data_IF_198153178977
#
_entry.id   IF_198153178977
#
_cell.length_a   1.000
_cell.length_b   1.000
_cell.length_c   1.000
_cell.angle_alpha   90.00
_cell.angle_beta   90.00
_cell.angle_gamma   90.00
#
_symmetry.space_group_name_H-M   'P 1'
#
loop_
_entity.id
_entity.type
_entity.pdbx_description
1 polymer ?
#
# COMPACT_ATOMS: atom_id res chain seq x y z
N UNK A 1 -19.63 -25.41 1.56
CA UNK A 1 -18.69 -26.46 2.32
C UNK A 1 -17.50 -26.90 1.93
N UNK A 2 -16.32 -26.80 1.92
CA UNK A 2 -15.51 -27.47 1.37
C UNK A 2 -14.94 -28.78 1.76
N UNK A 3 -15.11 -29.67 1.04
CA UNK A 3 -15.05 -31.15 1.23
C UNK A 3 -13.82 -31.41 1.64
N UNK A 4 -13.49 -31.63 3.11
CA UNK A 4 -12.05 -31.53 3.13
C UNK A 4 -11.58 -33.36 2.17
N UNK A 5 -10.71 -33.54 1.61
CA UNK A 5 -10.35 -34.70 0.79
C UNK A 5 -9.59 -35.90 2.04
N UNK A 6 -9.12 -35.29 3.36
CA UNK A 6 -8.72 -35.99 4.33
C UNK A 6 -10.35 -37.05 4.61
N UNK A 7 -11.68 -36.84 4.44
CA UNK A 7 -12.34 -37.16 5.10
C UNK A 7 -13.30 -38.46 4.10
N UNK A 8 -12.45 -38.47 2.86
CA UNK A 8 -13.05 -39.34 1.48
C UNK A 8 -12.76 -40.53 2.04
N UNK A 9 -13.70 -41.55 1.21
CA UNK A 9 -13.01 -43.14 1.30
C UNK A 9 -11.92 -43.30 -0.10
N UNK A 10 -11.46 -44.23 -0.02
CA UNK A 10 -10.66 -44.38 -1.51
C UNK A 10 -11.28 -44.47 -2.64
N UNK A 11 -12.70 -44.82 -3.05
CA UNK A 11 -13.35 -44.82 -4.12
C UNK A 11 -14.02 -43.42 -4.27
N UNK A 12 -14.37 -42.78 -3.88
CA UNK A 12 -14.66 -41.12 -3.74
C UNK A 12 -13.45 -40.09 -3.93
N UNK A 13 -11.96 -40.22 -3.39
CA UNK A 13 -10.86 -39.83 -3.80
C UNK A 13 -10.87 -40.20 -5.04
N UNK A 14 -10.34 -41.58 -6.09
CA UNK A 14 -10.78 -41.58 -6.86
C UNK A 14 -11.29 -40.99 -8.22
N UNK A 15 -13.02 -41.03 -7.76
CA UNK A 15 -14.09 -40.36 -8.53
C UNK A 15 -13.62 -38.91 -8.69
N UNK A 16 -13.07 -38.06 -7.54
CA UNK A 16 -12.83 -36.77 -7.27
C UNK A 16 -11.65 -36.53 -8.49
N UNK A 17 -10.60 -37.36 -8.09
CA UNK A 17 -9.60 -37.05 -8.99
C UNK A 17 -10.03 -37.22 -9.99
N UNK A 18 -10.49 -38.09 -10.84
CA UNK A 18 -11.03 -38.47 -12.20
C UNK A 18 -11.47 -36.98 -12.78
N UNK A 19 -12.53 -36.35 -11.88
CA UNK A 19 -13.60 -35.80 -12.48
C UNK A 19 -12.37 -34.36 -12.74
N UNK A 20 -11.22 -33.55 -11.20
CA UNK A 20 -10.78 -33.03 -11.27
C UNK A 20 -9.58 -33.11 -12.68
N UNK A 21 -9.00 -34.07 -13.02
CA UNK A 21 -8.13 -34.34 -14.01
C UNK A 21 -8.89 -34.08 -15.25
N UNK A 22 -10.40 -34.60 -15.55
CA UNK A 22 -10.71 -34.37 -16.41
C UNK A 22 -11.30 -32.70 -17.01
N UNK A 23 -11.10 -31.86 -16.02
CA UNK A 23 -11.25 -30.47 -16.37
C UNK A 23 -10.27 -30.21 -16.42
N UNK A 24 -9.43 -30.49 -15.59
CA UNK A 24 -7.34 -29.79 -15.49
C UNK A 24 -7.42 -30.37 -17.24
N UNK A 25 -7.60 -31.37 -17.41
CA UNK A 25 -6.87 -31.65 -19.25
C UNK A 25 -7.58 -31.00 -20.19
N UNK A 26 -8.97 -30.45 -20.28
CA UNK A 26 -10.00 -29.79 -21.58
C UNK A 26 -9.23 -28.37 -20.87
N UNK A 27 -9.17 -27.86 -19.45
CA UNK A 27 -8.27 -26.59 -19.45
C UNK A 27 -7.24 -26.69 -20.47
N UNK A 28 -6.55 -27.67 -20.08
CA UNK A 28 -4.79 -27.66 -20.69
C UNK A 28 -5.11 -27.86 -22.42
N UNK A 29 -5.71 -28.43 -23.03
CA UNK A 29 -6.73 -28.72 -24.33
C UNK A 29 -6.96 -27.23 -24.73
N UNK A 30 -7.22 -26.46 -24.67
CA UNK A 30 -7.23 -25.14 -24.76
C UNK A 30 -5.85 -24.08 -25.05
N UNK A 31 -5.47 -24.19 -24.91
CA UNK A 31 -3.68 -24.00 -24.91
C UNK A 31 -3.97 -22.37 -24.69
N UNK A 32 -4.09 -22.53 -23.50
CA UNK A 32 -4.22 -20.68 -23.26
C UNK A 32 -3.00 -20.11 -23.19
N UNK A 33 -3.00 -18.59 -23.50
CA UNK A 33 -1.44 -18.18 -23.10
C UNK A 33 -1.84 -17.05 -22.41
N UNK A 34 -2.15 -17.29 -20.98
CA UNK A 34 -2.58 -16.20 -20.14
C UNK A 34 -1.20 -16.07 -19.12
N UNK A 35 -1.18 -15.18 -18.87
CA UNK A 35 0.42 -14.25 -17.88
C UNK A 35 -0.57 -13.46 -16.93
N UNK A 36 -0.47 -14.61 -15.08
CA UNK A 36 -1.14 -14.29 -13.84
C UNK A 36 0.58 -13.02 -13.35
N UNK A 37 1.48 -13.23 -13.91
CA UNK A 37 2.76 -12.70 -13.28
C UNK A 37 2.45 -11.39 -12.68
N UNK A 38 1.39 -10.56 -13.38
CA UNK A 38 1.18 -9.16 -13.03
C UNK A 38 -0.51 -8.67 -13.41
N UNK A 39 -1.07 -8.46 -12.36
CA UNK A 39 -2.25 -7.93 -12.35
C UNK A 39 -2.26 -5.90 -13.15
N UNK A 40 -2.47 -6.07 -14.74
CA UNK A 40 -2.50 -4.31 -15.43
C UNK A 40 -3.93 -3.89 -15.88
N UNK A 41 -4.32 -2.50 -15.74
CA UNK A 41 -5.21 -2.47 -16.62
C UNK A 41 -4.83 -3.20 -18.27
N UNK A 42 -6.25 -3.99 -18.45
CA UNK A 42 -6.14 -3.86 -20.23
C UNK A 42 -6.58 -2.87 -21.00
N UNK A 43 -6.11 -2.69 -22.14
CA UNK A 43 -6.12 -2.07 -23.17
C UNK A 43 -6.94 -1.10 -23.08
N UNK A 44 -8.40 -2.16 -22.97
CA UNK A 44 -10.06 -1.23 -23.12
C UNK A 44 -10.28 -0.58 -21.74
N UNK A 45 -9.66 -0.87 -20.98
CA UNK A 45 -9.84 -0.12 -19.84
C UNK A 45 -8.47 0.99 -19.84
N UNK A 46 -7.77 0.93 -20.28
CA UNK A 46 -6.60 2.44 -20.96
C UNK A 46 -7.26 2.99 -21.88
N UNK A 47 -8.03 2.76 -23.35
CA UNK A 47 -8.93 3.53 -23.86
C UNK A 47 -9.88 4.18 -23.39
N UNK A 48 -10.57 4.26 -22.02
CA UNK A 48 -11.50 5.08 -21.43
C UNK A 48 -10.80 6.46 -20.78
N UNK A 49 -9.68 6.05 -20.34
CA UNK A 49 -9.16 7.32 -20.50
C UNK A 49 -8.02 8.12 -21.00
N UNK A 50 -7.80 7.55 -22.39
CA UNK A 50 -6.86 8.45 -23.20
C UNK A 50 -7.51 9.64 -24.20
N UNK A 51 -8.52 10.24 -23.55
CA UNK A 51 -8.93 11.46 -23.89
C UNK A 51 -8.58 12.27 -22.97
N UNK A 52 -7.50 12.23 -21.72
CA UNK A 52 -6.74 12.65 -20.92
C UNK A 52 -5.38 13.47 -22.03
N UNK A 53 -4.90 12.79 -22.78
CA UNK A 53 -3.51 13.50 -23.44
C UNK A 53 -4.15 14.33 -24.58
N UNK A 54 -5.39 14.82 -24.39
CA UNK A 54 -5.57 16.00 -25.39
C UNK A 54 -6.64 16.62 -25.18
N UNK A 55 -6.83 17.22 -23.62
CA UNK A 55 -6.83 18.03 -22.56
C UNK A 55 -6.84 19.50 -22.61
N UNK A 56 -5.02 19.17 -22.93
CA UNK A 56 -4.49 20.61 -22.68
C UNK A 56 -4.18 20.99 -24.25
N UNK A 57 -5.00 22.29 -24.74
CA UNK A 57 -4.53 22.56 -26.29
C UNK A 57 -3.93 23.95 -26.56
N UNK A 58 -4.14 24.53 -25.51
CA UNK A 58 -3.58 25.57 -25.72
C UNK A 58 -2.81 26.62 -24.58
N UNK A 59 -1.91 27.02 -24.68
CA UNK A 59 -1.23 27.76 -23.16
C UNK A 59 -2.06 28.12 -22.05
N UNK A 60 -3.12 28.41 -22.14
CA UNK A 60 -4.32 28.59 -21.37
C UNK A 60 -4.35 27.85 -19.68
N UNK A 61 -5.16 26.50 -20.99
CA UNK A 61 -5.02 25.57 -20.44
C UNK A 61 -4.13 24.38 -19.56
N UNK A 62 -2.85 25.58 -19.30
CA UNK A 62 -2.17 25.11 -18.38
C UNK A 62 -1.77 26.26 -17.28
N UNK A 63 -2.88 27.24 -16.61
CA UNK A 63 -2.97 28.14 -16.14
C UNK A 63 -3.50 27.35 -14.98
N UNK A 64 -3.18 27.16 -14.08
CA UNK A 64 -4.26 27.16 -12.80
C UNK A 64 -3.99 27.91 -11.66
N UNK A 65 -4.84 28.85 -10.73
CA UNK A 65 -4.77 29.71 -9.80
C UNK A 65 -4.11 30.84 -10.31
N UNK A 66 -3.79 31.29 -11.06
CA UNK A 66 -2.87 32.53 -11.68
C UNK A 66 -1.41 31.46 -12.09
N UNK A 67 -1.11 30.33 -11.89
CA UNK A 67 0.56 29.60 -11.81
C UNK A 67 -0.03 29.17 -13.31
N UNK A 68 1.70 29.23 -14.03
CA UNK A 68 1.78 28.65 -15.65
C UNK A 68 2.12 26.92 -14.87
N UNK A 69 1.63 25.99 -15.13
CA UNK A 69 2.50 24.77 -14.59
C UNK A 69 3.17 24.33 -15.61
N UNK A 70 3.83 24.93 -16.39
CA UNK A 70 4.53 24.42 -17.49
C UNK A 70 5.90 25.04 -16.77
N UNK A 71 5.97 26.14 -15.86
CA UNK A 71 6.90 26.65 -15.20
C UNK A 71 7.06 25.88 -13.62
N UNK A 72 8.43 26.30 -13.09
CA UNK A 72 8.82 25.69 -11.92
C UNK A 72 8.03 27.03 -10.79
N UNK A 73 8.12 26.62 -9.52
CA UNK A 73 8.19 27.11 -8.01
C UNK A 73 7.02 26.90 -7.42
N UNK A 74 6.31 25.80 -7.67
CA UNK A 74 4.73 25.10 -6.63
C UNK A 74 5.68 23.60 -6.36
N UNK A 75 6.52 23.97 -4.51
CA UNK A 75 7.05 23.04 -4.69
C UNK A 75 6.10 22.20 -4.04
N UNK A 76 5.17 22.15 -3.46
CA UNK A 76 4.24 21.04 -2.77
C UNK A 76 3.21 20.58 -4.09
N UNK A 77 3.05 21.32 -4.85
CA UNK A 77 1.92 20.74 -5.98
C UNK A 77 1.05 21.98 -6.08
N UNK A 78 0.43 21.97 -7.32
CA UNK A 78 -0.92 22.95 -7.57
C UNK A 78 -1.78 23.26 -6.66
N UNK A 79 -2.45 24.45 -6.54
CA UNK A 79 -3.63 24.62 -5.00
C UNK A 79 -4.65 23.61 -5.51
N UNK A 80 -5.00 23.22 -6.64
CA UNK A 80 -6.32 22.51 -6.85
C UNK A 80 -6.42 20.93 -7.23
N UNK A 81 -4.72 20.73 -7.22
CA UNK A 81 -4.09 19.27 -6.98
C UNK A 81 -4.23 18.58 -5.73
N UNK A 82 -4.11 19.51 -5.07
CA UNK A 82 -3.69 19.14 -3.59
C UNK A 82 -5.16 19.54 -2.76
N UNK A 83 -6.10 20.27 -3.39
CA UNK A 83 -7.58 20.61 -2.76
C UNK A 83 -7.99 18.69 -3.38
N UNK A 84 -8.05 18.40 -4.82
CA UNK A 84 -8.55 17.13 -5.20
C UNK A 84 -8.28 16.20 -4.76
N UNK A 85 -6.56 15.71 -4.24
CA UNK A 85 -6.06 14.43 -3.66
C UNK A 85 -6.59 14.68 -1.77
N UNK A 86 -7.10 15.97 -1.37
CA UNK A 86 -7.02 15.81 -0.46
C UNK A 86 -8.49 15.31 0.37
N UNK A 87 -9.29 16.32 -0.85
CA UNK A 87 -10.97 14.92 -0.83
C UNK A 87 -10.70 13.60 -1.00
N UNK A 88 -10.12 13.33 -1.79
CA UNK A 88 -9.72 11.78 -1.97
C UNK A 88 -9.14 11.22 -0.78
N UNK A 89 -8.18 11.45 -0.42
CA UNK A 89 -7.79 10.79 0.57
C UNK A 89 -8.02 11.33 2.07
N UNK A 90 -9.06 12.12 2.11
CA UNK A 90 -9.92 12.68 3.84
C UNK A 90 -9.24 13.29 4.90
N UNK A 91 -7.94 13.93 3.75
CA UNK A 91 -6.81 15.10 4.41
C UNK A 91 -6.93 16.61 3.84
N UNK A 92 -6.59 17.00 4.76
CA UNK A 92 -6.36 18.88 4.44
C UNK A 92 -5.44 19.52 3.05
N UNK A 93 -5.93 20.12 2.49
CA UNK A 93 -4.95 20.63 1.50
C UNK A 93 -3.79 20.56 1.89
N UNK A 94 -3.55 21.44 2.81
CA UNK A 94 -2.21 21.47 3.74
C UNK A 94 -1.19 20.62 3.80
N UNK A 95 -2.16 19.04 4.00
CA UNK A 95 -1.10 18.66 4.75
C UNK A 95 -0.91 17.22 3.11
N UNK A 96 -1.59 18.02 2.24
CA UNK A 96 -0.89 17.36 0.58
C UNK A 96 0.10 17.22 0.32
N UNK A 97 1.38 16.98 -0.07
CA UNK A 97 2.32 16.84 -0.90
C UNK A 97 2.46 16.12 -2.70
N UNK A 98 2.01 16.62 -3.21
CA UNK A 98 1.79 16.00 -4.78
C UNK A 98 3.41 15.75 -5.57
N UNK A 99 3.51 14.95 -5.29
CA UNK A 99 4.91 14.48 -6.21
C UNK A 99 5.11 13.78 -6.98
N UNK A 100 5.92 12.71 -7.36
CA UNK A 100 5.88 11.60 -9.12
C UNK A 100 4.40 10.34 -8.92
N UNK A 101 4.83 10.56 -10.21
CA UNK A 101 4.17 8.88 -10.45
C UNK A 101 4.18 7.85 -9.86
N UNK A 102 5.18 7.63 -8.75
CA UNK A 102 5.74 6.63 -8.17
C UNK A 102 5.65 6.22 -6.92
N UNK A 103 4.88 6.03 -6.23
CA UNK A 103 4.26 6.02 -4.70
C UNK A 103 5.95 5.16 -4.30
N UNK A 104 6.65 4.22 -4.29
CA UNK A 104 7.74 3.74 -3.73
C UNK A 104 8.86 4.36 -4.20
N UNK A 105 8.95 5.22 -5.02
CA UNK A 105 9.95 6.47 -5.30
C UNK A 105 9.85 7.32 -4.09
N UNK A 106 8.24 8.14 -3.92
CA UNK A 106 8.56 9.05 -2.86
C UNK A 106 8.44 8.46 -1.22
N UNK A 107 8.31 6.71 -1.11
CA UNK A 107 8.62 6.19 0.14
C UNK A 107 10.18 5.98 0.31
N UNK A 108 10.73 5.53 -0.70
CA UNK A 108 12.15 5.48 -0.75
C UNK A 108 12.88 6.73 -0.66
N UNK A 109 12.38 8.05 -1.09
CA UNK A 109 12.69 9.38 -0.63
C UNK A 109 12.84 9.48 0.72
N UNK A 110 11.63 9.11 1.63
CA UNK A 110 11.49 9.58 2.94
C UNK A 110 12.23 8.71 3.71
N UNK A 111 12.36 7.04 3.42
CA UNK A 111 13.01 6.56 4.19
C UNK A 111 14.88 7.13 4.05
N UNK A 112 15.19 7.48 2.44
CA UNK A 112 16.25 8.00 2.36
C UNK A 112 16.83 9.06 3.42
N UNK A 113 15.52 10.14 3.62
CA UNK A 113 15.69 11.05 4.18
C UNK A 113 16.02 10.70 5.83
N UNK A 114 15.03 9.85 6.65
CA UNK A 114 15.53 9.68 7.53
C UNK A 114 16.64 8.68 7.98
N UNK A 115 17.32 8.12 6.42
CA UNK A 115 18.55 7.47 7.22
C UNK A 115 19.82 8.73 7.17
N UNK A 116 19.62 9.46 6.14
CA UNK A 116 20.84 10.43 6.23
C UNK A 116 20.69 11.62 6.66
N UNK A 117 19.67 12.24 6.78
CA UNK A 117 19.56 13.61 7.47
C UNK A 117 18.49 13.35 9.31
N UNK A 118 17.99 12.18 8.97
CA UNK A 118 16.66 12.18 9.89
C UNK A 118 15.42 12.94 9.43
N UNK A 119 14.05 12.30 10.40
CA UNK A 119 12.79 12.86 10.46
C UNK A 119 13.24 14.12 11.19
N UNK A 120 11.91 15.11 11.14
CA UNK A 120 11.75 16.26 11.77
C UNK A 120 11.46 16.27 13.52
N UNK A 121 11.64 15.17 14.42
CA UNK A 121 11.70 14.35 15.44
C UNK A 121 12.91 13.42 15.65
N UNK A 122 13.73 13.35 14.81
CA UNK A 122 14.71 12.57 15.24
C UNK A 122 16.10 13.80 15.73
N UNK A 123 16.39 12.64 16.90
CA UNK A 123 17.52 13.22 17.34
C UNK A 123 19.02 13.65 16.64
N UNK A 124 19.57 12.42 15.57
CA UNK A 124 19.81 12.29 15.00
C UNK A 124 19.93 11.53 13.49
N UNK A 125 20.71 11.39 12.48
CA UNK A 125 20.16 10.21 10.97
C UNK A 125 20.21 9.18 11.85
N UNK A 126 19.59 8.53 10.94
CA UNK A 126 19.27 6.68 11.00
C UNK A 126 20.47 6.04 10.84
N UNK A 127 21.39 6.66 9.63
CA UNK A 127 22.49 5.55 9.87
C UNK A 127 23.67 6.39 10.66
N UNK A 128 23.47 6.74 11.97
CA UNK A 128 23.84 7.01 12.97
C UNK A 128 23.76 6.30 14.16
N UNK A 129 22.75 5.04 13.65
CA UNK A 129 22.60 4.44 14.73
C UNK A 129 22.74 3.04 14.46
N UNK A 130 23.39 2.26 15.92
CA UNK A 130 24.04 1.14 16.01
C UNK A 130 22.53 -0.17 14.89
N UNK A 131 21.59 0.49 15.33
CA UNK A 131 20.21 -0.64 14.87
C UNK A 131 19.62 0.35 14.23
N UNK A 132 18.58 0.11 13.10
CA UNK A 132 17.26 0.44 12.71
C UNK A 132 16.68 -0.67 12.47
N UNK A 133 15.58 -0.92 13.16
CA UNK A 133 14.35 -1.81 12.98
C UNK A 133 13.32 -1.19 12.38
N UNK A 134 12.56 -2.48 11.50
CA UNK A 134 11.10 -1.85 10.64
C UNK A 134 10.23 -2.69 10.86
N UNK A 135 8.99 -2.48 10.98
CA UNK A 135 7.55 -3.92 10.95
C UNK A 135 7.58 -4.20 9.69
N UNK A 136 7.22 -4.87 9.41
CA UNK A 136 6.85 -5.73 7.99
C UNK A 136 5.42 -6.59 8.57
N UNK A 137 4.26 -6.07 8.10
CA UNK A 137 2.58 -7.04 8.05
C UNK A 137 3.36 -8.11 6.49
N UNK A 138 3.27 -9.46 7.45
CA UNK A 138 3.53 -10.23 6.00
C UNK A 138 2.28 -11.67 6.29
N UNK A 139 2.09 -12.65 4.89
CA UNK A 139 2.18 -11.47 3.97
C UNK A 139 2.06 -10.14 3.30
N UNK A 140 2.78 -9.74 2.55
CA UNK A 140 3.23 -8.23 2.49
C UNK A 140 3.61 -7.84 1.31
N UNK A 141 3.56 -6.32 0.49
CA UNK A 141 3.84 -6.01 -0.38
C UNK A 141 5.74 -5.72 -0.66
N UNK A 142 6.47 -7.00 -1.03
CA UNK A 142 7.57 -7.12 -0.76
C UNK A 142 8.56 -5.96 -1.24
N UNK A 143 7.40 -5.06 -2.20
CA UNK A 143 8.66 -3.56 -2.31
C UNK A 143 8.73 -3.06 -1.26
N UNK A 144 7.66 -2.87 -0.60
CA UNK A 144 8.06 -2.01 0.39
C UNK A 144 9.23 -2.38 1.44
N UNK A 145 9.42 -3.62 1.63
CA UNK A 145 10.50 -4.39 2.77
C UNK A 145 11.92 -4.14 1.73
N UNK A 146 12.06 -4.40 0.69
CA UNK A 146 13.47 -4.03 0.03
C UNK A 146 13.60 -3.08 -0.07
N UNK A 147 12.62 -1.34 0.10
CA UNK A 147 13.30 -0.73 0.46
C UNK A 147 14.26 -0.24 1.47
N UNK A 148 13.82 -0.78 3.11
CA UNK A 148 13.82 -1.09 4.42
C UNK A 148 15.15 -1.82 4.29
N UNK A 149 14.84 -2.68 3.71
CA UNK A 149 16.18 -3.71 3.30
C UNK A 149 17.39 -3.06 2.95
N UNK A 150 16.77 -2.23 1.73
CA UNK A 150 18.35 -1.53 1.02
C UNK A 150 19.35 -0.85 2.00
N UNK A 151 18.61 -0.54 2.96
CA UNK A 151 19.39 0.67 3.72
C UNK A 151 19.85 -0.31 4.96
N UNK A 152 19.64 -1.35 5.31
CA UNK A 152 20.51 -2.44 6.00
C UNK A 152 19.68 -2.51 7.36
N UNK A 153 18.21 -2.00 7.39
CA UNK A 153 17.54 -2.17 8.41
C UNK A 153 17.31 -3.89 9.16
N UNK A 154 17.04 -3.97 10.54
CA UNK A 154 16.04 -5.15 10.75
C UNK A 154 14.92 -5.16 10.43
N UNK A 155 14.28 -6.21 9.43
CA UNK A 155 13.06 -6.27 9.29
C UNK A 155 12.33 -7.24 10.28
N UNK A 156 11.47 -6.67 10.97
CA UNK A 156 10.84 -6.98 11.90
C UNK A 156 8.92 -7.66 11.34
N UNK A 157 9.23 -9.37 11.14
CA UNK A 157 7.76 -9.97 10.47
C UNK A 157 6.80 -9.69 11.54
N UNK A 158 5.61 -9.13 11.31
CA UNK A 158 4.30 -9.21 11.84
C UNK A 158 2.82 -9.92 11.16
N UNK A 159 2.91 -11.24 11.84
CA UNK A 159 2.08 -11.89 10.80
C UNK A 159 0.51 -10.95 10.94
N UNK A 160 -0.14 -11.59 9.46
CA UNK A 160 -1.45 -10.84 9.29
C UNK A 160 -2.47 -11.63 9.58
N UNK A 161 -3.74 -11.11 10.14
CA UNK A 161 -4.84 -11.07 10.54
C UNK A 161 -6.13 -11.40 9.42
N UNK A 162 -7.32 -11.77 9.59
CA UNK A 162 -7.78 -11.20 8.69
C UNK A 162 -8.94 -9.98 9.06
N UNK A 163 -8.22 -9.43 10.20
CA UNK A 163 -8.61 -7.59 10.60
C UNK A 163 -7.44 -7.12 9.96
N UNK A 164 -6.39 -7.26 9.53
CA UNK A 164 -5.29 -6.46 9.75
C UNK A 164 -3.78 -7.09 10.37
N UNK A 165 -2.69 -6.48 10.56
CA UNK A 165 -1.63 -7.42 10.89
C UNK A 165 -2.01 -7.42 12.47
N UNK A 166 -1.25 -8.20 13.08
CA UNK A 166 -1.32 -8.87 14.58
C UNK A 166 -1.14 -7.55 15.56
N UNK A 167 -1.99 -6.73 15.70
CA UNK A 167 -1.42 -5.77 16.91
C UNK A 167 -0.93 -5.97 18.02
N UNK A 168 -1.35 -7.08 18.69
CA UNK A 168 -0.64 -6.73 19.86
C UNK A 168 1.04 -7.09 19.99
N UNK A 169 1.04 -7.88 18.69
CA UNK A 169 3.03 -7.97 18.23
C UNK A 169 3.34 -6.56 18.07
N UNK A 170 2.49 -5.52 17.24
CA UNK A 170 2.84 -4.40 17.02
C UNK A 170 3.30 -3.60 18.30
N UNK A 171 2.33 -3.60 18.56
CA UNK A 171 2.24 -2.53 20.19
C UNK A 171 3.68 -3.42 21.12
N UNK A 172 3.78 -4.54 21.17
CA UNK A 172 5.00 -4.97 21.94
C UNK A 172 6.29 -4.46 21.02
N UNK A 173 6.02 -4.58 19.47
CA UNK A 173 7.21 -4.22 19.05
C UNK A 173 8.05 -3.00 19.11
N UNK A 174 7.07 -1.71 18.99
CA UNK A 174 6.88 -0.45 18.93
C UNK A 174 7.21 -0.01 20.40
N UNK A 175 7.59 -0.52 21.74
CA UNK A 175 8.90 -0.27 22.65
C UNK A 175 9.67 -0.29 22.71
N UNK A 176 10.05 -1.00 21.58
CA UNK A 176 11.63 -0.83 21.23
C UNK A 176 12.32 0.24 20.78
N UNK A 177 12.91 1.09 20.87
CA UNK A 177 13.39 2.94 20.34
C UNK A 177 14.40 2.46 18.83
N UNK A 178 14.66 1.32 18.71
CA UNK A 178 15.67 1.14 17.63
C UNK A 178 14.27 0.88 16.21
N UNK A 179 13.01 0.84 16.65
CA UNK A 179 11.90 0.71 15.75
C UNK A 179 10.92 1.87 15.02
N UNK A 180 11.85 2.42 14.00
CA UNK A 180 11.00 3.36 13.50
C UNK A 180 10.68 3.75 12.26
N UNK A 181 9.72 2.46 12.21
CA UNK A 181 8.57 2.48 11.28
C UNK A 181 7.89 0.96 11.17
N UNK A 182 6.91 1.56 10.24
CA UNK A 182 5.99 0.42 10.43
C UNK A 182 5.49 0.51 8.41
N UNK A 183 5.79 -0.61 7.87
CA UNK A 183 4.60 -0.33 6.65
C UNK A 183 3.19 -1.05 6.93
N UNK A 184 2.07 -0.74 6.00
CA UNK A 184 0.84 -1.10 6.07
C UNK A 184 0.18 -0.56 4.57
N UNK A 185 -0.79 -1.63 3.86
CA UNK A 185 -1.62 -1.07 2.71
C UNK A 185 -2.77 -1.79 3.64
N UNK A 186 -3.79 -0.41 4.01
CA UNK A 186 -4.58 -0.80 5.18
C UNK A 186 -6.02 -1.14 4.18
N UNK A 187 -6.51 -0.89 2.82
CA UNK A 187 -8.00 -1.75 1.69
C UNK A 187 -6.96 -2.30 0.85
N UNK A 188 -7.48 -3.07 0.84
CA UNK A 188 -7.00 -4.76 0.16
C UNK A 188 -5.75 -5.19 -0.34
N UNK A 189 -4.89 -5.21 1.09
CA UNK A 189 -3.64 -5.79 1.05
C UNK A 189 -2.75 -6.62 -0.21
N UNK A 190 -1.99 -5.78 -0.64
CA UNK A 190 -1.23 -6.93 -1.59
C UNK A 190 -0.14 -8.31 -0.58
N UNK A 191 -0.30 -9.29 -0.90
CA UNK A 191 -1.20 -10.34 -1.70
C UNK A 191 -2.89 -10.58 -1.37
N UNK A 192 -2.92 -10.41 0.15
CA UNK A 192 -4.07 -11.11 0.54
C UNK A 192 -5.54 -10.48 1.07
N UNK A 193 -5.35 -9.24 0.13
CA UNK A 193 -6.71 -8.37 -0.08
C UNK A 193 -7.03 -7.87 1.02
N UNK A 194 -6.64 -7.88 2.24
CA UNK A 194 -7.62 -7.69 3.87
C UNK A 194 -7.63 -6.47 3.76
N UNK A 195 -8.41 -5.90 4.11
CA UNK A 195 -9.04 -4.79 4.51
C UNK A 195 -8.83 -4.84 6.43
N UNK A 196 -8.30 -3.66 6.52
CA UNK A 196 -7.78 -3.62 8.45
C UNK A 196 -9.82 -2.69 8.91
N UNK A 197 -9.58 -3.71 9.90
CA UNK A 197 -10.94 -3.01 10.69
C UNK A 197 -10.72 -2.19 11.49
N UNK A 198 -11.44 -1.28 11.94
CA UNK A 198 -12.19 0.22 12.47
C UNK A 198 -10.65 -0.13 13.82
N UNK A 199 -11.28 -1.31 14.34
CA UNK A 199 -10.77 -1.68 15.38
C UNK A 199 -9.10 -1.66 15.66
N UNK A 200 -8.28 -2.11 13.99
CA UNK A 200 -6.86 -1.96 13.82
C UNK A 200 -6.59 -1.04 13.33
N UNK A 201 -7.35 0.07 13.03
CA UNK A 201 -7.03 1.39 12.28
C UNK A 201 -6.64 2.15 13.85
N UNK A 202 -7.90 2.26 14.87
CA UNK A 202 -7.46 3.08 16.14
C UNK A 202 -6.53 2.50 16.90
N UNK A 203 -6.40 1.28 17.05
CA UNK A 203 -5.13 0.56 17.53
C UNK A 203 -4.08 1.17 16.98
N UNK A 204 -3.80 1.31 15.97
CA UNK A 204 -2.84 1.98 14.73
C UNK A 204 -2.58 3.38 15.54
N UNK A 205 -3.65 4.20 14.94
CA UNK A 205 -3.66 5.46 15.72
C UNK A 205 -3.58 6.04 17.19
N UNK A 206 -3.64 5.27 17.69
CA UNK A 206 -3.00 5.13 19.69
C UNK A 206 -1.98 4.87 20.06
N UNK A 207 -0.95 4.21 18.95
CA UNK A 207 0.39 3.81 19.18
C UNK A 207 1.41 4.33 20.35
N UNK A 208 1.84 4.10 20.90
CA UNK A 208 3.10 4.82 21.52
C UNK A 208 4.29 4.52 21.55
N UNK A 209 4.71 4.99 19.89
CA UNK A 209 6.00 4.26 19.93
C UNK A 209 7.48 4.51 20.68
N UNK A 210 8.15 4.19 21.22
CA UNK A 210 9.37 4.48 22.55
C UNK A 210 10.28 5.56 20.96
N UNK A 211 10.19 5.32 20.03
CA UNK A 211 11.15 5.91 18.92
C UNK A 211 10.37 7.18 18.68
N UNK A 212 10.33 8.63 19.37
CA UNK A 212 9.93 9.48 19.26
C UNK A 212 9.43 9.98 17.42
N UNK A 213 10.82 9.81 16.48
CA UNK A 213 10.62 9.54 15.27
C UNK A 213 10.30 8.02 14.24
N UNK A 214 9.46 7.74 14.86
CA UNK A 214 8.31 6.22 14.42
C UNK A 214 7.54 6.87 13.18
N UNK A 215 7.84 6.58 11.99
CA UNK A 215 6.97 6.60 10.58
C UNK A 215 6.36 5.59 9.83
N UNK A 216 4.97 5.97 10.38
CA UNK A 216 3.80 4.90 9.47
C UNK A 216 3.44 5.66 8.19
N UNK A 217 4.16 4.35 7.05
CA UNK A 217 3.65 4.38 5.96
C UNK A 217 2.55 3.75 5.42
N UNK A 218 1.97 4.64 5.23
CA UNK A 218 0.15 3.76 5.17
C UNK A 218 0.52 4.01 3.62
N UNK A 219 0.30 3.10 3.06
CA UNK A 219 -0.10 2.93 1.10
C UNK A 219 -1.49 2.64 1.57
N UNK A 220 -2.33 4.07 1.08
CA UNK A 220 -3.68 3.80 0.58
C UNK A 220 -3.93 3.24 -0.83
N UNK A 221 -3.36 2.96 -1.70
CA UNK A 221 -3.25 2.46 -3.16
C UNK A 221 -4.47 2.01 -3.63
N UNK A 222 -5.28 2.05 -2.55
CA UNK A 222 -6.77 1.09 -3.22
C UNK A 222 -8.04 2.24 -2.69
N UNK A 223 -7.45 3.23 -2.10
CA UNK A 223 -8.68 4.25 -1.10
C UNK A 223 -10.05 4.38 -2.09
N UNK A 224 -9.57 4.29 -3.64
CA UNK A 224 -11.01 4.69 -4.37
C UNK A 224 -11.62 3.16 -5.03
N UNK A 225 -10.67 1.97 -4.78
CA UNK A 225 -10.92 0.91 -5.73
C UNK A 225 -12.05 0.17 -5.10
N UNK A 226 -13.23 -0.40 -5.86
CA UNK A 226 -13.69 -1.23 -5.52
C UNK A 226 -13.56 -2.70 -6.45
N UNK A 227 -13.67 -3.88 -5.86
CA UNK A 227 -13.56 -5.13 -6.98
C UNK A 227 -15.11 -5.60 -7.17
N UNK A 228 -15.82 -5.72 -5.61
CA UNK A 228 -17.16 -6.34 -5.97
C UNK A 228 -17.87 -5.80 -5.19
N UNK A 229 -19.18 -5.25 -5.63
CA UNK A 229 -20.26 -4.61 -4.85
C UNK A 229 -20.57 -2.97 -4.91
N UNK A 230 -20.34 -2.54 -4.21
CA UNK A 230 -20.97 -1.26 -3.93
C UNK A 230 -19.62 -0.42 -2.99
N UNK A 231 -19.60 0.81 -3.09
CA UNK A 231 -18.48 1.18 -2.17
C UNK A 231 -18.29 1.30 -0.76
N UNK A 232 -17.33 0.67 -0.40
CA UNK A 232 -17.41 0.48 1.53
C UNK A 232 -16.23 1.75 1.92
N UNK A 233 -16.54 2.91 2.83
CA UNK A 233 -16.22 3.49 2.97
C UNK A 233 -14.64 3.23 4.18
N UNK A 234 -14.01 3.80 3.41
CA UNK A 234 -12.67 3.23 4.56
C UNK A 234 -12.00 4.25 5.61
N UNK A 235 -12.35 3.97 6.49
CA UNK A 235 -11.82 5.21 7.54
C UNK A 235 -10.42 5.50 7.17
N UNK A 236 -9.99 6.67 7.61
CA UNK A 236 -8.71 7.48 7.03
C UNK A 236 -8.41 7.84 8.53
N UNK A 237 -6.82 7.05 8.62
CA UNK A 237 -5.95 7.46 10.04
C UNK A 237 -5.61 8.53 10.39
N UNK A 238 -5.40 10.01 8.83
CA UNK A 238 -4.97 11.16 9.38
C UNK A 238 -5.89 11.81 10.18
N UNK A 239 -6.94 11.44 10.62
CA UNK A 239 -8.23 12.25 11.19
C UNK A 239 -8.19 11.40 12.63
N UNK A 240 -7.00 10.60 12.55
CA UNK A 240 -7.06 9.78 14.19
C UNK A 240 -5.93 10.21 15.29
N UNK A 241 -5.12 10.50 14.19
CA UNK A 241 -3.45 10.73 14.71
C UNK A 241 -3.46 12.63 15.10
#
# INVERSE_FOLDING_TARGET
MSTTYQNLTPAQLREEYTAVKAQFDALKAKELKLNMARGKPGREQLDLVSGILSILKTPEDCISGGVDARNYGELSGLKEAKEYWADVLGCKPEECFIGGNASLTLMYDLVSKGYTHGLARSEKPWCRLDTVKWLCPAPGYDRHFKITESFGFELITIPMTPAGPDMDKVEEAVKDPAVKGMWCVPKYSNPDGIIYSDETIARIAALKPAAPDFALMWDNAYCIHEFDGEFVPFRDILTLC
#
